data_IF_182704190749
#
_entry.id   IF_182704190749
#
_cell.length_a   1.000
_cell.length_b   1.000
_cell.length_c   1.000
_cell.angle_alpha   90.00
_cell.angle_beta   90.00
_cell.angle_gamma   90.00
#
_symmetry.space_group_name_H-M   'P 1'
#
loop_
_entity.id
_entity.type
_entity.pdbx_description
1 polymer ?
#
# COMPACT_ATOMS: atom_id res chain seq x y z
N UNK A 1 -52.62 -18.44 -43.56
CA UNK A 1 -52.57 -19.65 -42.60
C UNK A 1 -51.86 -20.62 -42.49
N UNK A 2 -50.97 -20.83 -41.28
CA UNK A 2 -49.85 -22.28 -41.33
C UNK A 2 -48.16 -22.22 -41.80
N UNK A 3 -47.49 -21.68 -41.07
CA UNK A 3 -46.19 -21.99 -40.96
C UNK A 3 -45.50 -23.05 -41.51
N UNK A 4 -43.97 -22.65 -41.88
CA UNK A 4 -43.12 -23.68 -41.52
C UNK A 4 -42.05 -23.02 -40.47
N UNK A 5 -41.91 -23.73 -39.08
CA UNK A 5 -40.27 -24.10 -38.25
C UNK A 5 -39.57 -23.18 -38.37
N UNK A 6 -39.59 -22.37 -37.43
CA UNK A 6 -38.61 -22.00 -36.44
C UNK A 6 -37.56 -23.34 -36.22
N UNK A 7 -36.32 -23.04 -37.22
CA UNK A 7 -35.09 -23.93 -36.52
C UNK A 7 -34.51 -23.09 -35.08
N UNK A 8 -34.70 -23.85 -33.93
CA UNK A 8 -33.83 -23.23 -33.05
C UNK A 8 -32.57 -24.10 -33.21
N UNK A 9 -31.57 -22.94 -33.36
CA UNK A 9 -30.54 -23.13 -32.96
C UNK A 9 -30.22 -23.33 -31.48
N UNK A 10 -29.81 -24.31 -30.77
CA UNK A 10 -29.58 -24.65 -29.40
C UNK A 10 -27.78 -24.25 -29.66
N UNK A 11 -27.32 -23.20 -28.96
CA UNK A 11 -26.21 -23.53 -28.42
C UNK A 11 -25.93 -24.50 -27.38
N UNK A 12 -25.02 -25.01 -27.03
CA UNK A 12 -24.59 -25.78 -26.20
C UNK A 12 -23.66 -24.87 -24.65
N UNK A 13 -25.01 -24.78 -23.92
CA UNK A 13 -24.70 -24.41 -22.59
C UNK A 13 -23.43 -25.06 -21.83
N UNK A 14 -22.49 -24.99 -22.15
CA UNK A 14 -21.40 -25.74 -21.18
C UNK A 14 -21.38 -25.31 -19.56
N UNK A 15 -22.02 -26.37 -19.14
CA UNK A 15 -22.08 -26.43 -17.85
C UNK A 15 -20.71 -26.49 -17.00
N UNK A 16 -20.27 -25.11 -16.42
CA UNK A 16 -19.00 -24.96 -15.91
C UNK A 16 -19.38 -25.47 -14.36
N UNK A 17 -19.10 -26.56 -13.80
CA UNK A 17 -19.50 -26.96 -11.89
C UNK A 17 -18.49 -25.74 -11.46
N UNK A 18 -19.43 -25.12 -10.87
CA UNK A 18 -18.59 -23.90 -10.14
C UNK A 18 -18.25 -24.60 -8.55
N UNK A 19 -17.15 -25.50 -8.80
CA UNK A 19 -15.86 -25.59 -7.95
C UNK A 19 -15.56 -24.49 -6.49
N UNK A 20 -16.48 -24.11 -5.63
CA UNK A 20 -16.89 -23.16 -4.19
C UNK A 20 -14.89 -23.40 -3.81
N UNK A 21 -14.12 -24.63 -3.86
CA UNK A 21 -12.71 -24.21 -3.59
C UNK A 21 -12.04 -23.85 -4.89
N UNK A 22 -12.04 -23.40 -6.19
CA UNK A 22 -11.18 -23.21 -7.30
C UNK A 22 -10.67 -21.89 -7.23
N UNK A 23 -9.95 -21.77 -6.84
CA UNK A 23 -9.23 -20.58 -7.29
C UNK A 23 -8.68 -20.09 -8.51
N UNK A 24 -9.94 -19.26 -9.13
CA UNK A 24 -9.92 -18.67 -10.60
C UNK A 24 -8.77 -17.81 -11.02
N UNK A 25 -7.79 -17.70 -9.86
CA UNK A 25 -6.71 -17.06 -9.99
C UNK A 25 -5.31 -17.95 -10.50
N UNK A 26 -5.46 -19.16 -11.10
CA UNK A 26 -4.49 -19.87 -11.65
C UNK A 26 -4.48 -20.92 -12.95
N UNK A 27 -5.74 -20.38 -13.59
CA UNK A 27 -5.82 -21.54 -14.51
C UNK A 27 -5.94 -21.04 -16.11
N UNK A 28 -6.02 -19.64 -16.32
CA UNK A 28 -5.67 -18.71 -17.12
C UNK A 28 -4.26 -18.09 -17.47
N UNK A 29 -3.63 -18.20 -18.21
CA UNK A 29 -2.40 -17.31 -18.60
C UNK A 29 -2.54 -15.69 -18.82
N UNK A 30 -3.75 -14.97 -18.45
CA UNK A 30 -4.18 -13.95 -18.65
C UNK A 30 -5.27 -13.78 -17.30
N UNK A 31 -4.85 -12.30 -16.32
CA UNK A 31 -5.67 -12.30 -15.31
C UNK A 31 -7.10 -12.03 -15.69
N UNK A 32 -7.69 -12.40 -15.05
CA UNK A 32 -9.44 -11.85 -15.30
C UNK A 32 -10.08 -12.17 -16.41
N UNK A 33 -9.86 -13.46 -16.80
CA UNK A 33 -10.82 -14.05 -17.93
C UNK A 33 -10.64 -12.54 -19.44
N UNK A 34 -9.39 -11.91 -19.51
CA UNK A 34 -9.05 -11.51 -20.64
C UNK A 34 -8.66 -12.51 -21.66
N UNK A 35 -8.83 -12.04 -23.03
CA UNK A 35 -8.08 -13.00 -23.57
C UNK A 35 -6.80 -12.74 -24.56
N UNK A 36 -5.71 -13.50 -25.24
CA UNK A 36 -4.47 -12.86 -25.50
C UNK A 36 -4.84 -11.84 -26.31
N UNK A 37 -5.44 -11.60 -27.22
CA UNK A 37 -5.56 -10.07 -27.67
C UNK A 37 -6.38 -9.29 -27.58
N UNK A 38 -6.84 -9.58 -26.34
CA UNK A 38 -7.10 -8.20 -25.21
C UNK A 38 -6.09 -8.04 -24.43
N UNK A 39 -5.63 -8.85 -23.91
CA UNK A 39 -4.22 -7.98 -23.02
C UNK A 39 -2.96 -7.47 -24.16
N UNK A 40 -2.93 -7.95 -25.46
CA UNK A 40 -1.94 -7.04 -26.51
C UNK A 40 -2.34 -5.84 -26.67
N UNK A 41 -3.70 -6.13 -26.46
CA UNK A 41 -3.85 -4.21 -27.29
C UNK A 41 -3.99 -2.97 -26.20
N UNK A 42 -3.55 -3.46 -25.01
CA UNK A 42 -3.29 -2.44 -23.83
C UNK A 42 -1.72 -2.04 -23.84
N UNK A 43 -0.83 -3.03 -24.70
CA UNK A 43 0.08 -2.17 -24.94
C UNK A 43 0.42 -0.57 -26.13
N UNK A 44 -1.07 -0.94 -27.09
CA UNK A 44 -1.04 0.20 -27.63
C UNK A 44 -1.26 1.54 -26.44
N UNK A 45 -2.03 1.66 -25.43
CA UNK A 45 -2.12 2.42 -24.62
C UNK A 45 -1.27 3.42 -24.11
N UNK A 46 -1.53 4.84 -24.52
CA UNK A 46 -0.36 5.60 -24.09
C UNK A 46 -0.47 6.26 -22.94
N UNK A 47 1.24 6.21 -22.34
CA UNK A 47 0.91 6.52 -20.90
C UNK A 47 0.51 7.66 -20.51
N UNK A 48 -0.10 7.50 -18.83
CA UNK A 48 -1.33 8.70 -18.44
C UNK A 48 -0.28 9.49 -18.13
N UNK A 49 -0.68 10.90 -18.56
CA UNK A 49 0.47 12.32 -17.90
C UNK A 49 -0.21 12.49 -16.28
N UNK A 50 1.31 12.08 -15.69
CA UNK A 50 0.41 12.49 -14.42
C UNK A 50 1.08 13.51 -13.70
N UNK A 51 0.34 13.94 -12.37
CA UNK A 51 0.92 15.55 -12.22
C UNK A 51 1.28 15.34 -10.54
N UNK A 52 2.41 16.43 -10.41
CA UNK A 52 2.94 16.41 -9.36
C UNK A 52 4.71 16.69 -9.38
N UNK A 53 5.57 16.02 -8.48
CA UNK A 53 7.11 15.94 -8.93
C UNK A 53 7.30 14.92 -9.44
N UNK A 54 8.79 14.49 -9.86
CA UNK A 54 9.06 14.06 -10.49
C UNK A 54 9.66 12.92 -9.11
N UNK A 55 9.63 11.77 -9.78
CA UNK A 55 9.72 10.20 -8.53
C UNK A 55 11.35 10.51 -7.16
N UNK A 56 11.94 11.39 -8.39
CA UNK A 56 13.13 11.67 -7.24
C UNK A 56 12.84 12.54 -5.76
N UNK A 57 12.34 13.70 -6.81
CA UNK A 57 12.35 14.59 -5.60
C UNK A 57 11.01 14.57 -4.60
N UNK A 58 9.78 14.10 -5.20
CA UNK A 58 9.06 13.06 -4.37
C UNK A 58 9.26 12.46 -3.26
N UNK A 59 10.45 11.57 -3.63
CA UNK A 59 10.69 10.56 -2.83
C UNK A 59 11.67 11.39 -1.50
N UNK A 60 12.42 12.39 -1.89
CA UNK A 60 13.10 13.20 -0.79
C UNK A 60 12.20 13.67 -0.18
N UNK A 61 11.43 15.05 -0.76
CA UNK A 61 10.10 15.44 0.02
C UNK A 61 9.76 14.44 0.92
N UNK A 62 8.82 13.64 0.82
CA UNK A 62 8.29 12.05 1.51
C UNK A 62 9.69 11.87 2.72
N UNK A 63 10.63 12.00 2.26
CA UNK A 63 11.81 11.05 3.45
C UNK A 63 12.06 12.85 4.71
N UNK A 64 12.31 14.16 3.88
CA UNK A 64 12.11 14.88 5.05
C UNK A 64 10.96 15.22 5.77
N UNK A 65 9.52 15.01 5.58
CA UNK A 65 8.90 15.14 6.29
C UNK A 65 8.44 14.10 7.18
N UNK A 66 8.78 13.00 6.52
CA UNK A 66 8.60 11.44 7.79
C UNK A 66 9.85 11.79 8.68
N UNK A 67 10.99 11.81 8.36
CA UNK A 67 11.80 11.60 9.27
C UNK A 67 11.89 12.52 10.50
N UNK A 68 11.89 14.44 10.14
CA UNK A 68 11.02 15.08 10.82
C UNK A 68 10.08 14.54 11.64
N UNK A 69 9.22 14.32 11.24
CA UNK A 69 7.66 14.02 12.10
C UNK A 69 8.38 12.92 12.97
N UNK A 70 8.96 11.82 12.70
CA UNK A 70 9.12 10.73 13.90
C UNK A 70 10.19 11.18 15.09
N UNK A 71 11.42 12.21 14.36
CA UNK A 71 12.06 12.69 15.87
C UNK A 71 10.75 13.77 16.43
N UNK A 72 9.83 14.76 15.98
CA UNK A 72 9.01 15.06 16.11
C UNK A 72 8.16 14.62 17.53
N UNK A 73 7.93 13.15 16.82
CA UNK A 73 6.93 12.55 17.90
C UNK A 73 7.51 11.71 19.21
N UNK A 74 8.96 11.65 19.17
CA UNK A 74 9.69 11.05 19.99
C UNK A 74 9.76 12.09 21.26
N UNK A 75 9.85 13.11 20.97
CA UNK A 75 10.08 14.47 21.13
C UNK A 75 9.26 15.00 22.05
N UNK A 76 7.73 14.97 21.29
CA UNK A 76 6.37 14.88 22.06
C UNK A 76 6.31 14.10 23.00
N UNK A 77 6.64 12.78 22.83
CA UNK A 77 6.93 11.74 23.82
C UNK A 77 7.71 12.32 25.15
N UNK A 78 8.58 12.36 25.16
CA UNK A 78 9.63 13.12 26.17
C UNK A 78 9.28 14.19 26.65
N UNK A 79 8.72 15.10 26.31
CA UNK A 79 7.91 16.39 26.64
C UNK A 79 6.58 15.78 27.40
N UNK A 80 5.53 15.08 26.79
CA UNK A 80 4.54 15.39 27.29
C UNK A 80 4.78 14.39 28.60
N UNK A 81 6.02 13.52 28.74
CA UNK A 81 6.03 12.57 30.19
C UNK A 81 6.28 13.63 31.04
N UNK A 82 6.67 14.58 30.94
CA UNK A 82 7.79 15.62 32.11
C UNK A 82 7.33 16.49 32.45
N UNK A 83 6.63 17.56 30.96
CA UNK A 83 5.81 18.55 30.92
C UNK A 83 4.28 18.82 31.11
N UNK A 84 3.80 17.00 30.61
CA UNK A 84 2.53 17.28 30.86
C UNK A 84 1.65 17.64 28.93
N UNK A 85 0.86 16.96 28.63
CA UNK A 85 0.06 17.40 27.52
C UNK A 85 -0.59 18.87 27.58
N UNK A 86 -0.36 19.55 28.47
CA UNK A 86 -0.88 21.09 28.38
C UNK A 86 -0.02 21.81 27.75
N UNK A 87 1.35 21.52 28.58
CA UNK A 87 2.47 22.58 28.03
C UNK A 87 2.68 23.00 26.74
N UNK A 88 2.77 24.21 26.75
CA UNK A 88 3.06 24.91 25.56
C UNK A 88 3.81 24.28 24.32
N UNK A 89 5.43 24.26 25.01
CA UNK A 89 6.14 22.88 24.13
C UNK A 89 5.62 21.47 24.12
N UNK A 90 4.98 20.80 24.61
CA UNK A 90 4.53 19.81 24.02
C UNK A 90 3.18 20.19 23.04
N UNK A 91 2.29 20.87 22.79
CA UNK A 91 1.54 21.43 22.30
C UNK A 91 2.46 21.48 20.56
N UNK A 92 2.96 22.72 20.89
CA UNK A 92 4.41 23.16 19.47
C UNK A 92 4.58 21.85 18.97
N UNK A 93 5.32 20.91 19.43
CA UNK A 93 6.31 19.87 19.15
C UNK A 93 5.13 19.03 18.70
N UNK A 94 3.92 18.30 19.32
CA UNK A 94 3.13 17.49 18.87
C UNK A 94 2.31 18.03 17.89
N UNK A 95 1.73 19.32 17.70
CA UNK A 95 1.30 20.07 16.47
C UNK A 95 2.09 20.14 15.26
N UNK A 96 3.16 20.04 15.25
CA UNK A 96 4.42 20.17 14.21
C UNK A 96 4.34 18.79 13.83
N UNK A 97 4.23 17.33 14.39
CA UNK A 97 4.63 16.39 14.07
C UNK A 97 2.93 16.19 13.41
N UNK A 98 1.82 16.06 13.59
CA UNK A 98 1.12 16.38 13.09
C UNK A 98 0.91 16.36 11.40
N UNK A 99 1.16 17.98 11.33
CA UNK A 99 1.58 18.57 10.07
C UNK A 99 2.49 18.25 8.82
N UNK A 100 3.49 17.33 9.63
CA UNK A 100 4.62 17.05 8.92
C UNK A 100 4.45 15.31 8.58
N UNK A 101 3.82 14.97 9.37
CA UNK A 101 3.30 13.38 9.52
C UNK A 101 2.36 13.09 8.31
N UNK A 102 1.03 13.83 8.68
CA UNK A 102 0.24 14.11 7.40
C UNK A 102 -0.09 14.67 6.03
N UNK A 103 1.53 15.47 5.65
CA UNK A 103 2.05 16.11 4.90
C UNK A 103 2.59 15.07 4.11
N UNK A 104 3.05 14.08 4.39
CA UNK A 104 4.23 12.60 3.99
C UNK A 104 3.03 11.78 3.93
N UNK A 105 1.90 12.06 4.57
CA UNK A 105 0.78 10.84 4.16
C UNK A 105 0.07 11.29 2.92
N UNK A 106 -0.51 12.64 2.83
CA UNK A 106 -1.43 12.97 2.12
C UNK A 106 -0.44 12.81 0.28
N UNK A 107 0.74 13.58 0.75
CA UNK A 107 1.60 13.13 -0.23
C UNK A 107 1.60 11.99 -1.33
N UNK A 108 1.67 10.68 -0.23
CA UNK A 108 1.86 9.02 -0.96
C UNK A 108 0.36 9.09 -1.24
N UNK A 109 -0.02 9.55 -0.41
CA UNK A 109 -2.11 8.89 -0.55
C UNK A 109 -2.26 9.71 -2.10
N UNK A 110 -1.93 10.34 -2.12
CA UNK A 110 -2.68 11.40 -3.32
C UNK A 110 -1.96 10.68 -4.57
N UNK A 111 -0.86 10.71 -4.90
CA UNK A 111 0.41 9.94 -5.71
C UNK A 111 -0.48 8.71 -6.04
N UNK A 112 -0.88 7.46 -4.78
CA UNK A 112 -1.55 6.31 -5.16
C UNK A 112 -2.77 6.35 -5.89
N UNK A 113 -3.68 7.34 -5.20
CA UNK A 113 -5.15 7.86 -5.92
C UNK A 113 -4.78 8.18 -7.62
N UNK A 114 -3.69 9.06 -7.91
CA UNK A 114 -3.08 8.85 -9.27
C UNK A 114 -3.24 7.70 -10.40
N UNK A 115 -2.61 6.69 -9.42
CA UNK A 115 -2.40 5.45 -9.91
C UNK A 115 -2.85 4.56 -9.39
N UNK A 116 -3.93 4.47 -9.03
CA UNK A 116 -5.02 3.65 -8.88
C UNK A 116 -5.68 2.79 -9.50
N UNK A 117 -5.80 1.22 -9.52
CA UNK A 117 -6.59 0.88 -10.41
C UNK A 117 -7.63 1.24 -11.21
N UNK A 118 -8.55 1.96 -10.79
CA UNK A 118 -9.90 2.90 -11.54
C UNK A 118 -9.24 3.88 -11.93
N UNK A 119 -8.27 4.56 -12.42
CA UNK A 119 -7.50 5.43 -12.33
C UNK A 119 -6.80 5.18 -14.21
N UNK A 120 -5.93 3.74 -13.85
CA UNK A 120 -4.77 3.21 -14.64
C UNK A 120 -5.17 1.92 -15.84
N UNK A 121 -4.86 1.90 -16.78
CA UNK A 121 -5.63 0.80 -17.31
C UNK A 121 -4.75 -0.34 -16.56
N UNK A 122 -5.27 -1.51 -16.50
CA UNK A 122 -4.58 -2.90 -15.67
C UNK A 122 -3.76 -3.42 -15.96
N UNK A 123 -3.16 -3.61 -17.80
CA UNK A 123 -2.00 -3.90 -17.91
C UNK A 123 -1.14 -3.09 -18.24
N UNK A 124 -1.12 -1.98 -17.66
CA UNK A 124 0.21 -0.90 -17.69
C UNK A 124 1.13 -1.39 -16.25
N UNK A 125 2.06 -1.62 -16.88
CA UNK A 125 2.88 -2.37 -15.70
C UNK A 125 3.74 -1.55 -15.05
N UNK A 126 4.39 -0.27 -15.42
CA UNK A 126 4.71 0.78 -15.08
C UNK A 126 4.04 1.29 -14.37
N UNK A 127 3.24 1.69 -14.46
CA UNK A 127 2.27 2.83 -13.12
C UNK A 127 1.94 1.99 -12.08
N UNK A 128 1.99 0.14 -12.42
CA UNK A 128 1.60 -1.01 -11.09
C UNK A 128 3.16 -0.86 -10.09
N UNK A 129 3.73 -0.79 -10.67
CA UNK A 129 5.17 -0.39 -10.00
C UNK A 129 5.42 0.62 -9.05
N UNK A 130 4.96 1.86 -10.14
CA UNK A 130 4.97 2.91 -9.03
C UNK A 130 4.09 3.08 -8.00
N UNK A 131 2.60 2.04 -8.06
CA UNK A 131 1.46 2.14 -7.29
C UNK A 131 2.23 1.20 -5.94
N UNK A 132 2.67 0.40 -6.05
CA UNK A 132 3.50 -0.64 -5.56
C UNK A 132 4.35 -0.01 -4.73
N UNK A 133 5.49 0.56 -4.90
CA UNK A 133 6.72 1.61 -4.29
C UNK A 133 5.90 2.49 -3.57
N UNK A 134 4.71 3.63 -4.12
CA UNK A 134 4.22 4.55 -3.24
C UNK A 134 3.42 3.64 -1.81
N UNK A 135 2.79 2.66 -1.81
CA UNK A 135 2.14 1.68 -0.95
C UNK A 135 2.86 1.10 0.06
N UNK A 136 4.01 0.34 -0.47
CA UNK A 136 5.46 0.14 0.06
C UNK A 136 5.97 1.62 1.02
N UNK A 137 5.93 2.63 0.17
CA UNK A 137 6.38 3.80 1.21
C UNK A 137 5.41 4.30 2.57
N UNK A 138 4.08 4.22 2.21
CA UNK A 138 2.77 4.46 3.02
C UNK A 138 3.31 3.74 4.29
N UNK A 139 3.65 2.19 4.24
CA UNK A 139 3.89 1.44 5.17
C UNK A 139 5.13 1.79 6.17
N UNK A 140 6.10 1.89 5.38
CA UNK A 140 7.70 2.58 5.64
C UNK A 140 7.64 3.85 6.68
N UNK A 141 6.37 4.43 6.76
CA UNK A 141 5.89 5.82 7.46
C UNK A 141 5.04 5.11 8.41
N UNK A 142 4.04 4.38 8.00
CA UNK A 142 3.15 4.05 9.08
C UNK A 142 2.97 3.18 10.19
N UNK A 143 3.88 2.22 9.53
CA UNK A 143 4.61 1.27 10.89
C UNK A 143 5.19 1.76 11.64
N UNK A 144 6.70 2.47 11.38
CA UNK A 144 7.46 3.03 12.93
C UNK A 144 6.61 3.99 13.31
N UNK A 145 5.79 5.16 13.26
CA UNK A 145 4.87 5.91 14.03
C UNK A 145 3.82 4.86 14.83
N UNK A 146 3.47 4.07 14.14
CA UNK A 146 2.27 3.26 15.38
C UNK A 146 3.39 1.80 16.79
N UNK A 147 4.84 1.45 15.65
CA UNK A 147 5.11 1.61 16.96
C UNK A 147 5.66 2.53 18.35
N UNK A 148 6.07 3.82 17.58
CA UNK A 148 6.62 4.52 18.47
C UNK A 148 5.40 5.07 19.28
N UNK A 149 4.10 5.23 18.76
CA UNK A 149 2.81 5.89 19.24
C UNK A 149 2.22 4.60 20.58
N UNK A 150 2.76 2.88 20.13
CA UNK A 150 2.51 2.06 20.98
C UNK A 150 3.17 2.03 22.30
N UNK A 151 4.27 2.15 22.25
CA UNK A 151 5.07 1.90 23.35
C UNK A 151 5.13 3.27 24.28
N UNK A 152 4.91 4.76 23.28
CA UNK A 152 4.43 5.65 24.25
C UNK A 152 3.13 5.47 24.78
N UNK A 153 2.23 4.80 24.14
CA UNK A 153 0.85 4.47 25.01
C UNK A 153 0.99 3.69 25.76
N UNK A 154 1.41 2.45 26.05
CA UNK A 154 1.90 1.23 27.27
C UNK A 154 2.58 2.19 27.94
N UNK A 155 3.50 2.92 27.99
CA UNK A 155 4.19 3.35 29.09
C UNK A 155 3.04 4.77 29.97
N UNK A 156 2.15 5.45 29.05
CA UNK A 156 1.69 6.36 29.75
C UNK A 156 -0.02 5.97 30.28
N UNK A 157 -0.21 4.61 30.00
CA UNK A 157 -1.61 3.83 30.12
C UNK A 157 -1.06 3.37 31.58
N UNK A 158 -0.18 2.77 31.33
CA UNK A 158 0.17 2.11 33.10
C UNK A 158 0.04 3.70 34.25
N UNK A 159 0.12 4.60 34.01
CA UNK A 159 0.17 5.71 34.89
C UNK A 159 -1.20 6.29 34.75
N UNK A 160 -2.42 5.59 33.65
CA UNK A 160 -3.91 6.58 33.38
C UNK A 160 -4.63 7.03 35.01
N UNK A 161 -3.88 6.80 36.13
CA UNK A 161 -5.22 7.28 37.37
C UNK A 161 -4.80 8.60 37.54
N UNK A 162 -4.31 9.50 37.14
CA UNK A 162 -3.76 11.03 37.38
C UNK A 162 -4.61 11.26 35.89
N UNK A 163 -5.56 11.94 36.23
CA UNK A 163 -6.49 12.72 35.24
C UNK A 163 -5.82 13.49 34.30
N UNK A 164 -4.63 14.10 34.91
CA UNK A 164 -3.25 14.99 34.29
C UNK A 164 -3.04 14.59 33.09
N UNK A 165 -2.92 13.04 32.73
CA UNK A 165 -2.35 11.95 32.07
C UNK A 165 -3.43 11.79 30.99
N UNK A 166 -4.39 11.70 31.04
CA UNK A 166 -5.85 11.34 30.18
C UNK A 166 -5.49 11.66 28.76
N UNK A 167 -5.32 13.30 28.31
CA UNK A 167 -4.67 13.51 27.29
C UNK A 167 -4.02 12.83 26.19
N UNK A 168 -2.88 12.78 27.29
CA UNK A 168 -1.49 12.49 26.83
C UNK A 168 -1.30 10.92 26.21
N UNK A 169 -2.39 9.76 27.30
CA UNK A 169 -1.86 8.17 26.51
C UNK A 169 -2.79 8.04 25.30
N UNK A 170 -4.27 9.12 25.34
CA UNK A 170 -5.05 9.47 24.19
C UNK A 170 -4.58 9.09 23.00
N UNK A 171 -3.62 10.38 22.81
CA UNK A 171 -3.33 11.21 21.75
C UNK A 171 -2.22 9.84 20.72
N UNK A 172 -1.28 9.31 22.22
CA UNK A 172 -0.71 8.28 21.40
C UNK A 172 -1.48 6.75 20.84
N UNK A 173 -2.19 6.72 21.98
CA UNK A 173 -3.08 5.85 21.57
C UNK A 173 -3.75 5.82 20.06
N UNK A 174 -4.77 7.00 19.78
CA UNK A 174 -5.12 7.52 18.44
C UNK A 174 -3.60 7.18 17.46
N UNK A 175 -2.77 8.00 17.65
CA UNK A 175 -1.69 7.79 16.92
C UNK A 175 -0.94 6.40 16.68
N UNK A 176 -1.05 5.48 17.39
CA UNK A 176 -1.03 4.25 16.77
C UNK A 176 -2.48 3.40 16.13
N UNK A 177 -3.61 3.33 17.02
CA UNK A 177 -4.65 3.29 16.10
C UNK A 177 -4.41 3.83 14.75
N UNK A 178 -4.73 4.96 14.28
CA UNK A 178 -4.14 5.32 13.35
C UNK A 178 -3.59 4.71 12.24
N UNK A 179 -2.51 5.11 12.44
CA UNK A 179 -1.31 4.50 11.35
C UNK A 179 -1.27 2.64 11.87
N UNK A 180 -1.57 2.06 12.70
CA UNK A 180 -1.65 0.13 12.54
C UNK A 180 -3.08 0.30 11.80
N UNK A 181 -4.29 0.88 11.14
CA UNK A 181 -5.52 0.22 10.92
C UNK A 181 -4.98 0.30 9.19
N UNK A 182 -4.36 1.75 9.44
CA UNK A 182 -3.94 1.85 7.74
C UNK A 182 -3.41 1.28 7.17
N UNK A 183 -1.92 1.15 7.86
CA UNK A 183 -1.02 -0.18 7.70
C UNK A 183 -1.48 -1.42 7.33
N UNK A 184 -2.12 -2.03 8.02
CA UNK A 184 -2.88 -3.06 7.77
C UNK A 184 -3.70 -3.25 6.09
N UNK A 185 -4.30 -2.21 6.14
CA UNK A 185 -5.59 -1.81 5.11
C UNK A 185 -4.57 -1.97 4.30
N UNK A 186 -3.43 -1.05 3.99
CA UNK A 186 -2.53 -0.44 3.06
C UNK A 186 -2.12 -1.82 2.58
N UNK A 187 -1.48 -3.21 3.77
CA UNK A 187 -0.67 -4.27 3.69
C UNK A 187 -1.47 -5.12 2.95
N UNK A 188 -3.20 -5.27 3.41
CA UNK A 188 -4.05 -6.42 2.71
C UNK A 188 -4.38 -6.12 1.08
N UNK A 189 -4.66 -4.64 1.11
CA UNK A 189 -5.72 -4.01 -0.06
C UNK A 189 -4.96 -3.90 -1.29
N UNK A 190 -3.30 -3.01 -0.87
CA UNK A 190 -2.39 -2.53 -2.15
C UNK A 190 -1.42 -3.21 -2.10
N UNK A 191 -1.01 -3.97 -1.02
CA UNK A 191 0.85 -4.33 -1.47
C UNK A 191 0.16 -5.50 -1.66
N UNK A 192 -0.58 -6.40 -0.87
CA UNK A 192 -0.45 -7.93 -0.93
C UNK A 192 -0.97 -8.28 -2.63
N UNK A 193 -2.09 -7.54 -2.63
CA UNK A 193 -2.95 -7.58 -3.87
C UNK A 193 -2.11 -6.90 -5.03
N UNK A 194 -1.05 -6.10 -5.21
CA UNK A 194 -0.28 -5.54 -6.15
C UNK A 194 1.17 -6.47 -7.06
N UNK A 195 1.74 -7.09 -5.32
CA UNK A 195 3.13 -7.57 -5.57
C UNK A 195 2.48 -9.12 -6.07
N UNK A 196 1.18 -9.97 -5.66
CA UNK A 196 1.07 -11.18 -6.17
C UNK A 196 0.63 -11.34 -7.47
N UNK A 197 0.03 -9.89 -8.27
CA UNK A 197 -0.43 -9.57 -9.26
C UNK A 197 0.41 -9.07 -10.16
N UNK A 198 1.52 -8.48 -9.93
CA UNK A 198 2.71 -8.35 -10.37
C UNK A 198 4.13 -9.69 -10.80
N UNK A 199 3.98 -10.05 -9.46
CA UNK A 199 4.49 -11.48 -9.77
C UNK A 199 3.86 -12.86 -10.72
N UNK A 200 2.76 -12.42 -10.87
CA UNK A 200 2.08 -13.00 -12.26
C UNK A 200 2.25 -12.68 -13.15
N UNK A 201 2.23 -11.30 -13.71
CA UNK A 201 2.27 -10.55 -15.08
C UNK A 201 3.68 -10.68 -15.49
N UNK A 202 4.85 -10.16 -14.68
CA UNK A 202 6.20 -9.60 -15.26
C UNK A 202 6.94 -10.64 -14.30
N UNK A 203 6.80 -11.87 -13.37
CA UNK A 203 7.65 -12.64 -13.29
C UNK A 203 8.82 -11.81 -11.46
N UNK A 204 9.47 -11.21 -12.22
CA UNK A 204 10.32 -10.38 -11.23
C UNK A 204 10.11 -8.58 -11.32
N UNK A 205 9.85 -8.41 -9.72
CA UNK A 205 9.95 -7.01 -9.52
C UNK A 205 10.83 -7.13 -7.74
N UNK A 206 10.68 -5.80 -7.35
CA UNK A 206 11.89 -5.25 -6.38
C UNK A 206 11.15 -5.56 -5.02
N UNK A 207 8.97 -6.07 -5.50
CA UNK A 207 8.62 -6.55 -3.87
C UNK A 207 7.98 -7.51 -4.24
N UNK A 208 8.67 -8.87 -4.94
CA UNK A 208 7.70 -10.15 -4.76
C UNK A 208 7.37 -10.47 -3.41
N UNK A 209 8.09 -10.87 -2.64
CA UNK A 209 8.33 -11.40 -1.35
C UNK A 209 6.63 -9.84 -0.60
N UNK A 210 5.88 -10.69 -0.84
CA UNK A 210 4.68 -9.77 -0.21
C UNK A 210 5.05 -9.37 1.30
N UNK A 211 5.46 -10.24 1.95
CA UNK A 211 5.31 -9.97 3.50
C UNK A 211 6.99 -8.98 3.39
N UNK A 212 7.63 -9.18 2.95
CA UNK A 212 9.05 -8.51 3.18
C UNK A 212 8.44 -7.10 2.49
N UNK A 213 7.63 -6.60 1.34
CA UNK A 213 7.45 -5.64 1.20
C UNK A 213 6.05 -4.97 1.88
N UNK A 214 5.70 -5.54 2.96
CA UNK A 214 5.03 -4.74 4.00
C UNK A 214 5.27 -4.00 4.91
N UNK A 215 7.05 -4.60 5.20
CA UNK A 215 7.58 -4.23 5.80
C UNK A 215 8.88 -2.86 5.51
N UNK A 216 8.33 -2.93 4.30
CA UNK A 216 9.10 -2.26 3.12
C UNK A 216 10.48 -2.67 2.96
N UNK A 217 10.93 -3.93 2.90
CA UNK A 217 12.55 -4.00 2.55
C UNK A 217 11.99 -4.96 1.12
N UNK A 218 12.78 -4.63 0.31
CA UNK A 218 12.89 -5.27 -1.14
C UNK A 218 13.01 -6.50 -1.28
N UNK A 219 12.57 -7.43 -2.24
CA UNK A 219 13.40 -8.70 -2.45
C UNK A 219 14.35 -9.21 -2.77
N UNK A 220 14.83 -10.29 -2.62
CA UNK A 220 16.32 -10.43 -3.20
C UNK A 220 16.29 -10.68 -4.79
N UNK A 221 17.23 -10.44 -5.70
CA UNK A 221 16.72 -10.47 -6.54
C UNK A 221 17.15 -12.31 -7.23
N UNK A 222 16.59 -12.51 -8.00
CA UNK A 222 16.41 -13.57 -8.44
C UNK A 222 18.20 -14.16 -9.21
N UNK A 223 19.07 -14.86 -8.50
CA UNK A 223 19.84 -15.28 -9.58
C UNK A 223 19.67 -16.17 -10.51
N UNK A 224 19.56 -15.33 -11.72
CA UNK A 224 19.78 -15.97 -13.27
C UNK A 224 20.43 -17.08 -13.23
N UNK A 225 19.94 -18.52 -13.82
CA UNK A 225 20.69 -19.52 -13.22
C UNK A 225 21.85 -19.13 -14.04
N UNK A 226 22.52 -19.83 -13.49
CA UNK A 226 24.04 -20.61 -14.14
C UNK A 226 24.00 -20.59 -14.99
N UNK A 227 24.67 -20.26 -16.37
CA UNK A 227 24.86 -20.04 -17.29
C UNK A 227 25.77 -21.91 -17.38
N UNK A 228 24.93 -22.67 -18.52
CA UNK A 228 24.98 -24.01 -18.97
C UNK A 228 26.70 -24.17 -19.28
N UNK A 229 27.94 -24.11 -18.52
CA UNK A 229 29.22 -24.52 -19.78
C UNK A 229 29.07 -25.69 -19.49
N UNK A 230 28.38 -25.54 -20.99
CA UNK A 230 29.00 -26.94 -22.01
C UNK A 230 30.39 -26.38 -22.31
N UNK A 231 31.26 -27.25 -22.06
CA UNK A 231 32.79 -27.51 -22.74
C UNK A 231 33.82 -28.14 -21.74
#
# INVERSE_FOLDING_TARGET
>A
MADPGHASYSEPHHHYESDPNRRLSQEAPHGLGETEEQHARHADIPEKKLWGMDRQTETVVFYIFFIISLCLLITAAALGSVGHSWSGPFVGVFTAFAVFHWAAWLQTAVGMCQRASWVRDEADLGTRRQFLFLAVRLNRMMLPTALVGFVVFLYAYARRWHLKDLAYWLLFLLTFIWNTVFSVMNAYNNITWESDRLEYEEGDHLYRISRLAIFGIPSPRLKEGKEEKHS
#
